data_IF_099090932150
#
_entry.id   IF_099090932150
#
_cell.length_a   1.000
_cell.length_b   1.000
_cell.length_c   1.000
_cell.angle_alpha   90.00
_cell.angle_beta   90.00
_cell.angle_gamma   90.00
#
_symmetry.space_group_name_H-M   'P 1'
#
loop_
_entity.id
_entity.type
_entity.pdbx_description
1 polymer ?
#
# COMPACT_ATOMS: atom_id res chain seq x y z
N UNK A 1 13.34 -11.11 26.76
CA UNK A 1 12.10 -11.17 26.30
C UNK A 1 12.13 -10.90 24.60
N UNK A 2 11.80 -11.75 23.69
CA UNK A 2 11.52 -11.06 22.60
C UNK A 2 10.37 -9.58 22.47
N UNK A 3 10.70 -8.92 21.65
CA UNK A 3 10.09 -7.28 21.09
C UNK A 3 8.93 -7.87 20.70
N UNK A 4 7.87 -6.92 21.15
CA UNK A 4 6.38 -7.15 20.72
C UNK A 4 6.13 -6.66 19.66
N UNK A 5 7.04 -5.97 18.81
CA UNK A 5 7.08 -5.28 17.25
C UNK A 5 8.16 -6.27 15.98
N UNK A 6 8.04 -6.25 15.42
CA UNK A 6 8.70 -7.23 14.26
C UNK A 6 8.66 -6.00 12.93
N UNK A 7 9.67 -5.94 12.73
CA UNK A 7 10.18 -5.09 11.19
C UNK A 7 10.12 -5.80 10.13
N UNK A 8 9.80 -5.88 9.63
CA UNK A 8 9.42 -6.73 8.41
C UNK A 8 9.72 -6.41 7.15
N UNK A 9 11.11 -6.72 6.55
CA UNK A 9 11.40 -6.77 4.80
C UNK A 9 11.25 -7.98 4.13
N UNK A 10 10.48 -7.26 3.03
CA UNK A 10 10.41 -8.32 2.17
C UNK A 10 11.67 -8.28 1.32
N UNK A 11 12.55 -9.25 1.13
CA UNK A 11 13.77 -9.12 0.26
C UNK A 11 13.85 -10.08 -1.05
N UNK A 12 13.53 -9.68 -2.48
CA UNK A 12 13.70 -10.10 -3.34
C UNK A 12 15.21 -9.17 -4.16
N UNK A 13 16.60 -9.88 -4.60
CA UNK A 13 17.64 -9.40 -5.10
C UNK A 13 17.63 -7.79 -4.66
N UNK A 14 17.63 -8.02 -3.19
CA UNK A 14 17.56 -6.38 -2.85
C UNK A 14 18.69 -5.77 -2.02
N UNK A 15 20.03 -6.54 -2.30
CA UNK A 15 21.22 -6.33 -2.04
C UNK A 15 21.87 -4.71 -1.89
N UNK A 16 21.52 -3.81 -2.89
CA UNK A 16 22.25 -2.55 -2.81
C UNK A 16 20.98 -1.84 -2.03
N UNK A 17 19.80 -1.98 -2.05
CA UNK A 17 18.91 -1.28 -1.28
C UNK A 17 19.05 -1.77 0.81
N UNK A 18 19.48 -2.86 0.71
CA UNK A 18 20.09 -3.41 2.08
C UNK A 18 21.55 -2.57 2.93
N UNK A 19 22.27 -2.63 1.49
CA UNK A 19 23.21 -2.38 1.57
C UNK A 19 23.31 -0.53 2.33
N UNK A 20 22.73 0.26 1.76
CA UNK A 20 22.10 1.49 1.81
C UNK A 20 21.40 1.79 2.78
N UNK A 21 20.29 1.05 3.38
CA UNK A 21 19.29 1.87 3.96
C UNK A 21 19.29 0.97 5.82
N UNK A 22 19.30 -0.35 5.59
CA UNK A 22 19.77 -1.30 6.94
C UNK A 22 20.48 -1.14 7.71
N UNK A 23 21.73 -0.51 7.60
CA UNK A 23 22.44 0.12 8.52
C UNK A 23 21.77 1.07 9.41
N UNK A 24 21.16 2.34 8.39
CA UNK A 24 20.36 3.31 9.33
C UNK A 24 19.01 2.55 9.99
N UNK A 25 18.61 1.81 9.44
CA UNK A 25 17.37 0.99 9.91
C UNK A 25 17.68 0.91 11.62
N UNK A 26 18.65 0.21 11.45
CA UNK A 26 18.81 -0.58 12.75
C UNK A 26 19.81 0.17 13.95
N UNK A 27 20.09 1.23 13.41
CA UNK A 27 20.52 2.73 14.46
C UNK A 27 19.66 3.53 15.10
N UNK A 28 18.47 3.43 14.14
CA UNK A 28 17.50 4.80 14.53
C UNK A 28 16.42 3.36 15.29
N UNK A 29 16.29 2.65 14.95
CA UNK A 29 15.39 1.54 15.50
C UNK A 29 15.51 1.43 17.13
N UNK A 30 14.96 1.59 18.06
CA UNK A 30 14.90 1.01 19.69
C UNK A 30 14.92 -0.50 19.68
N UNK A 31 15.81 -1.37 20.33
CA UNK A 31 15.75 -2.33 19.88
C UNK A 31 14.87 -3.29 21.11
N UNK A 32 14.67 -2.15 22.29
CA UNK A 32 13.95 -2.54 23.01
C UNK A 32 12.47 -2.67 22.68
N UNK A 33 11.84 -1.64 21.69
CA UNK A 33 10.74 -1.62 21.07
C UNK A 33 10.07 -2.55 19.77
N UNK A 34 11.59 -2.53 19.14
CA UNK A 34 11.17 -3.05 17.68
C UNK A 34 12.30 -4.33 17.44
N UNK A 35 12.23 -5.41 16.76
CA UNK A 35 13.25 -6.00 15.87
C UNK A 35 13.12 -6.30 14.63
N UNK A 36 14.30 -6.33 13.98
CA UNK A 36 14.11 -5.92 12.76
C UNK A 36 14.36 -7.94 12.27
N UNK A 37 13.51 -8.22 10.95
CA UNK A 37 13.19 -9.23 10.70
C UNK A 37 13.28 -9.32 8.93
N UNK A 38 13.98 -10.32 7.87
CA UNK A 38 13.72 -10.07 6.72
C UNK A 38 13.73 -11.68 6.01
N UNK A 39 12.63 -11.13 5.31
CA UNK A 39 11.65 -12.74 4.34
C UNK A 39 12.57 -12.33 3.50
N UNK A 40 13.22 -13.63 2.88
CA UNK A 40 14.12 -13.63 1.64
C UNK A 40 13.01 -14.36 0.35
N UNK A 41 12.81 -13.61 -0.56
CA UNK A 41 11.84 -14.50 -1.44
C UNK A 41 12.40 -14.83 -2.80
N UNK A 42 13.57 -16.09 -2.25
CA UNK A 42 14.38 -16.70 -3.23
C UNK A 42 15.40 -15.91 -3.89
N UNK A 43 15.71 -14.82 -3.38
CA UNK A 43 16.52 -13.67 -3.89
C UNK A 43 18.19 -14.64 -4.27
N UNK A 44 18.80 -14.39 -5.54
CA UNK A 44 20.22 -14.77 -6.00
C UNK A 44 21.32 -13.95 -6.63
N UNK A 45 21.06 -12.45 -5.43
CA UNK A 45 22.04 -11.89 -5.09
C UNK A 45 22.51 -12.12 -4.30
N UNK A 46 23.79 -11.22 -4.03
CA UNK A 46 24.41 -11.68 -2.39
C UNK A 46 23.60 -10.42 -1.34
N UNK A 47 22.78 -10.68 -1.06
CA UNK A 47 21.98 -9.75 -0.32
C UNK A 47 21.82 -10.67 1.07
N UNK A 48 21.53 -12.25 0.87
CA UNK A 48 21.91 -13.19 2.23
C UNK A 48 23.19 -12.81 3.02
N UNK A 49 24.19 -12.97 2.17
CA UNK A 49 25.40 -13.01 2.95
C UNK A 49 25.52 -11.78 3.25
N UNK A 50 25.61 -10.58 2.75
CA UNK A 50 25.92 -9.06 3.48
C UNK A 50 25.28 -9.07 4.75
N UNK A 51 23.73 -9.70 4.67
CA UNK A 51 22.77 -9.38 6.03
C UNK A 51 23.71 -10.51 6.81
N UNK A 52 23.77 -11.40 6.85
CA UNK A 52 24.32 -12.74 7.54
C UNK A 52 25.97 -12.36 8.05
N UNK A 53 26.99 -11.65 7.02
CA UNK A 53 27.94 -11.27 7.48
C UNK A 53 28.15 -9.98 8.21
N UNK A 54 27.27 -9.06 8.72
CA UNK A 54 27.15 -7.64 9.04
C UNK A 54 26.14 -7.41 9.87
N UNK A 55 25.39 -8.56 9.86
CA UNK A 55 24.23 -7.90 10.98
C UNK A 55 23.67 -9.32 11.01
N UNK A 56 24.51 -10.84 12.04
CA UNK A 56 23.61 -12.01 12.29
C UNK A 56 22.98 -11.86 13.28
N UNK A 57 22.09 -10.81 13.64
CA UNK A 57 21.46 -10.80 14.82
C UNK A 57 19.82 -11.07 13.99
N UNK A 58 19.74 -10.69 13.09
CA UNK A 58 18.59 -10.17 11.72
C UNK A 58 18.07 -11.83 11.90
N UNK A 59 16.71 -12.31 11.91
CA UNK A 59 16.18 -13.34 12.08
C UNK A 59 16.16 -13.25 10.41
N UNK A 60 16.54 -14.46 9.22
CA UNK A 60 15.99 -14.35 7.84
C UNK A 60 14.86 -15.79 8.03
N UNK A 61 14.31 -15.40 7.04
CA UNK A 61 13.35 -16.35 6.54
C UNK A 61 13.43 -16.47 5.25
N UNK A 62 13.74 -17.81 4.80
CA UNK A 62 13.70 -18.22 3.49
C UNK A 62 12.66 -18.71 2.62
N UNK A 63 12.19 -18.35 1.45
CA UNK A 63 11.18 -18.76 1.13
C UNK A 63 12.12 -19.43 -0.58
N UNK A 64 11.28 -20.56 -0.73
CA UNK A 64 11.52 -21.15 -1.81
C UNK A 64 11.26 -21.19 -3.16
N UNK A 65 10.95 -20.17 -3.59
CA UNK A 65 10.77 -19.37 -4.88
C UNK A 65 10.14 -17.72 -4.58
N UNK A 66 9.79 -17.22 -5.27
CA UNK A 66 9.34 -15.80 -5.45
C UNK A 66 8.34 -15.88 -5.60
N UNK A 67 7.27 -15.70 -4.44
CA UNK A 67 6.23 -15.54 -4.18
C UNK A 67 5.20 -14.31 -4.68
N UNK A 68 5.95 -12.76 -5.10
CA UNK A 68 5.43 -11.82 -5.34
C UNK A 68 5.61 -10.81 -4.05
N UNK A 69 5.04 -10.14 -3.77
CA UNK A 69 4.96 -9.50 -2.75
C UNK A 69 3.77 -9.76 -1.59
N UNK A 70 2.78 -9.78 -2.29
CA UNK A 70 1.66 -10.60 -1.26
C UNK A 70 1.67 -12.29 -0.85
N UNK A 71 2.45 -12.70 -1.84
CA UNK A 71 2.26 -14.38 -1.67
C UNK A 71 3.70 -14.02 -0.72
N UNK A 72 4.75 -13.83 -0.82
CA UNK A 72 6.18 -13.65 0.16
C UNK A 72 5.78 -13.11 1.11
N UNK A 73 4.81 -12.22 1.60
CA UNK A 73 4.66 -11.70 3.31
C UNK A 73 3.77 -12.97 3.66
N UNK A 74 2.78 -13.42 3.29
CA UNK A 74 1.95 -14.31 3.71
C UNK A 74 2.31 -15.76 3.95
N UNK A 75 3.88 -15.76 3.42
CA UNK A 75 4.30 -17.24 4.05
C UNK A 75 5.17 -17.00 5.09
N UNK A 76 6.06 -15.54 4.89
CA UNK A 76 7.30 -15.72 6.19
C UNK A 76 6.61 -14.97 7.09
N UNK A 77 5.39 -13.97 6.99
CA UNK A 77 4.78 -13.77 8.62
C UNK A 77 4.32 -14.73 9.42
N UNK A 78 4.13 -16.18 9.05
CA UNK A 78 3.67 -17.27 9.71
C UNK A 78 5.04 -17.86 10.83
N UNK A 79 6.02 -17.41 10.04
CA UNK A 79 7.45 -17.76 11.13
C UNK A 79 7.69 -16.77 11.67
N UNK A 80 7.15 -15.53 12.25
CA UNK A 80 7.08 -14.91 12.57
C UNK A 80 6.42 -14.34 13.85
N UNK A 81 6.64 -14.53 15.20
CA UNK A 81 5.66 -14.09 16.46
C UNK A 81 5.96 -12.63 16.86
N UNK A 82 4.93 -11.98 16.37
CA UNK A 82 5.28 -10.41 17.12
C UNK A 82 3.10 -10.27 17.10
N UNK A 83 3.01 -8.90 18.45
CA UNK A 83 2.12 -8.47 18.44
C UNK A 83 1.67 -7.48 17.26
N UNK A 84 2.91 -6.92 16.75
CA UNK A 84 2.66 -6.07 15.87
C UNK A 84 2.95 -6.11 14.37
N UNK A 85 3.12 -6.63 13.31
CA UNK A 85 4.11 -6.25 12.31
C UNK A 85 4.42 -4.54 11.67
N UNK A 86 5.45 -4.11 11.60
CA UNK A 86 5.81 -3.17 10.12
C UNK A 86 6.10 -3.55 9.32
N UNK A 87 5.61 -3.64 8.00
CA UNK A 87 5.36 -4.03 6.71
C UNK A 87 6.76 -3.01 5.94
N UNK A 88 7.86 -3.07 6.01
CA UNK A 88 8.89 -2.37 5.64
C UNK A 88 9.19 -2.56 3.99
N UNK A 89 9.45 -1.55 3.07
CA UNK A 89 10.34 -1.96 2.17
C UNK A 89 11.76 -1.73 2.00
N UNK A 90 12.82 -2.41 1.21
CA UNK A 90 14.14 -2.24 1.70
C UNK A 90 14.13 -0.91 1.24
N UNK A 91 13.86 -0.31 0.65
CA UNK A 91 14.39 1.43 -0.11
C UNK A 91 13.65 2.44 0.65
N UNK A 92 13.49 2.31 1.92
CA UNK A 92 13.23 3.35 2.96
C UNK A 92 14.19 3.20 3.83
N UNK A 93 14.57 5.15 4.65
CA UNK A 93 15.25 5.77 5.46
C UNK A 93 14.07 5.83 6.43
N UNK A 94 14.83 5.76 7.55
CA UNK A 94 13.40 6.39 9.05
C UNK A 94 14.76 7.45 9.41
N UNK A 95 14.02 8.07 10.48
CA UNK A 95 14.40 9.11 11.18
C UNK A 95 14.58 8.28 12.76
N UNK A 96 15.27 9.11 13.39
CA UNK A 96 15.04 8.35 14.90
C UNK A 96 13.33 8.58 15.71
N UNK A 97 13.19 7.71 16.43
CA UNK A 97 11.62 8.41 16.96
C UNK A 97 10.75 7.82 15.94
N UNK A 98 10.96 7.19 14.96
CA UNK A 98 9.76 6.59 13.81
C UNK A 98 8.93 5.66 14.42
N UNK A 99 9.08 4.56 15.06
CA UNK A 99 8.35 3.62 15.21
C UNK A 99 7.67 3.81 16.19
N UNK A 100 7.98 4.62 17.17
CA UNK A 100 7.48 4.94 18.33
C UNK A 100 6.07 5.01 18.60
N UNK A 101 5.89 6.29 17.54
CA UNK A 101 4.22 6.77 17.65
C UNK A 101 2.76 6.19 17.08
N UNK A 102 3.81 5.07 16.29
CA UNK A 102 2.96 3.67 16.10
C UNK A 102 2.76 2.88 16.59
N UNK A 103 3.47 2.72 17.04
CA UNK A 103 3.22 1.77 18.65
C UNK A 103 2.23 2.23 19.75
N UNK A 104 2.67 3.44 20.01
CA UNK A 104 1.77 4.26 21.16
C UNK A 104 0.29 4.27 20.72
N UNK A 105 0.46 5.01 19.58
CA UNK A 105 -1.21 4.44 18.91
C UNK A 105 -1.93 3.58 19.38
N UNK A 106 -1.30 2.35 18.28
CA UNK A 106 -1.80 1.29 18.49
C UNK A 106 -1.99 0.51 20.13
N UNK A 107 -0.97 0.78 20.72
CA UNK A 107 -1.68 0.34 21.93
C UNK A 107 -2.46 1.19 22.48
N UNK A 108 -2.93 2.57 22.38
CA UNK A 108 -3.64 3.40 23.28
C UNK A 108 -4.87 3.36 22.64
N UNK A 109 -5.22 2.58 21.72
CA UNK A 109 -6.57 2.47 20.99
C UNK A 109 -6.67 1.57 20.01
N UNK A 110 -7.68 -0.12 20.85
CA UNK A 110 -7.71 -1.26 20.24
C UNK A 110 -8.52 -0.98 18.95
N UNK A 111 -9.26 -0.21 18.36
CA UNK A 111 -9.92 -0.60 17.53
C UNK A 111 -9.24 -0.20 16.31
N UNK A 112 -8.00 0.32 16.21
CA UNK A 112 -7.00 0.56 15.17
C UNK A 112 -6.35 -0.98 15.22
N UNK A 113 -6.64 -1.29 13.70
CA UNK A 113 -6.22 -2.51 13.11
C UNK A 113 -4.95 -2.32 12.01
N UNK A 114 -4.51 -0.91 11.67
CA UNK A 114 -3.65 -0.86 10.79
C UNK A 114 -3.26 0.89 10.88
N UNK A 115 -2.31 1.47 10.87
CA UNK A 115 -1.56 2.46 10.84
C UNK A 115 -0.30 2.49 10.12
N UNK A 116 -0.28 4.00 9.66
CA UNK A 116 1.47 3.71 9.04
C UNK A 116 1.60 5.57 9.62
N UNK A 117 2.91 6.26 8.84
CA UNK A 117 3.77 7.16 8.78
C UNK A 117 3.49 7.50 7.61
N UNK A 118 3.49 8.98 8.00
CA UNK A 118 4.05 10.26 6.51
C UNK A 118 4.87 9.37 5.57
N UNK A 119 4.90 9.68 4.55
CA UNK A 119 5.84 9.22 3.74
C UNK A 119 6.23 10.57 2.66
N UNK A 120 7.71 10.56 2.30
CA UNK A 120 8.23 11.84 2.04
C UNK A 120 9.03 11.23 0.85
N UNK A 121 9.12 12.19 -0.08
CA UNK A 121 10.06 11.66 -1.34
C UNK A 121 11.66 11.52 -1.05
N UNK A 122 12.32 10.48 -0.62
CA UNK A 122 13.58 10.65 -0.47
C UNK A 122 14.75 11.27 -1.01
N UNK A 123 14.41 11.47 -2.96
CA UNK A 123 15.35 12.19 -3.60
C UNK A 123 15.13 13.86 -3.45
N UNK A 124 13.82 14.16 -2.56
CA UNK A 124 13.12 15.55 -2.41
C UNK A 124 12.22 15.85 -1.67
N UNK A 125 13.00 15.75 -0.37
CA UNK A 125 12.14 15.61 1.08
C UNK A 125 11.51 17.32 1.73
N UNK A 126 11.72 17.69 0.03
CA UNK A 126 10.20 18.87 0.37
C UNK A 126 8.55 18.56 0.18
N UNK A 127 8.64 17.54 -0.56
CA UNK A 127 7.61 16.27 -1.29
C UNK A 127 7.09 15.72 -0.70
N UNK A 128 6.18 15.13 -0.86
CA UNK A 128 5.28 14.06 -0.74
C UNK A 128 5.72 12.68 -1.16
N UNK A 129 5.54 11.32 -0.85
CA UNK A 129 5.72 10.58 -2.14
C UNK A 129 4.76 9.98 -2.31
N UNK A 130 5.38 9.59 -3.70
CA UNK A 130 4.00 8.78 -4.66
C UNK A 130 3.10 8.14 -4.05
N UNK A 131 3.56 7.14 -3.59
CA UNK A 131 2.65 5.73 -3.33
C UNK A 131 2.24 5.68 -1.83
N UNK A 132 1.67 6.85 -1.10
CA UNK A 132 1.36 6.46 0.04
C UNK A 132 1.29 7.95 0.99
N UNK A 133 2.20 9.15 0.27
CA UNK A 133 1.93 10.30 0.62
C UNK A 133 1.61 10.02 2.57
N UNK A 134 0.31 11.05 3.00
CA UNK A 134 0.09 11.56 4.06
C UNK A 134 -1.31 10.02 4.64
N UNK A 135 -1.40 9.34 3.93
CA UNK A 135 -2.61 8.30 4.36
C UNK A 135 -3.23 8.20 2.52
N UNK A 136 -4.11 6.97 2.49
CA UNK A 136 -4.58 6.80 1.02
C UNK A 136 -6.21 6.84 1.44
N UNK A 137 -7.02 7.09 0.41
CA UNK A 137 -8.61 7.44 -0.05
C UNK A 137 -8.94 6.75 -1.60
N UNK A 138 -10.24 6.25 -1.34
CA UNK A 138 -10.56 6.08 -2.70
C UNK A 138 -11.81 6.99 -3.18
N UNK A 139 -11.72 7.04 -4.49
CA UNK A 139 -12.80 7.25 -5.06
C UNK A 139 -14.27 6.73 -5.14
N UNK A 140 -15.38 7.45 -5.66
CA UNK A 140 -16.97 6.08 -6.02
C UNK A 140 -16.34 5.08 -7.06
N UNK A 141 -15.68 5.46 -7.75
CA UNK A 141 -15.54 4.87 -9.01
C UNK A 141 -14.24 3.72 -9.00
N UNK A 142 -13.57 3.35 -7.81
CA UNK A 142 -12.24 2.93 -7.15
C UNK A 142 -11.14 3.45 -7.40
N UNK A 143 -10.83 4.61 -7.93
CA UNK A 143 -9.59 5.68 -8.25
C UNK A 143 -8.76 5.54 -6.93
N UNK A 144 -7.68 4.87 -6.61
CA UNK A 144 -7.09 5.33 -5.19
C UNK A 144 -6.46 6.90 -5.37
N UNK A 145 -6.41 7.61 -4.46
CA UNK A 145 -5.67 8.51 -3.92
C UNK A 145 -5.31 8.80 -2.86
N UNK A 146 -4.46 10.32 -2.88
CA UNK A 146 -3.69 10.27 -1.47
C UNK A 146 -3.75 11.93 -0.86
N UNK A 147 -3.17 11.55 0.45
CA UNK A 147 -3.44 13.34 1.10
C UNK A 147 -1.94 14.02 0.59
N UNK A 148 -2.03 14.46 0.02
CA UNK A 148 -0.69 15.01 -0.63
C UNK A 148 -0.18 14.60 -1.97
N UNK A 149 -1.02 13.78 -1.96
CA UNK A 149 -1.23 13.88 -4.23
C UNK A 149 -2.02 12.96 -4.96
N UNK A 150 -2.34 13.95 -5.88
CA UNK A 150 -3.59 13.85 -6.89
C UNK A 150 -3.37 13.34 -8.13
N UNK A 151 -3.56 12.41 -8.52
CA UNK A 151 -2.54 11.72 -10.05
C UNK A 151 -1.52 11.79 -9.95
N UNK A 152 -0.37 12.56 -10.92
CA UNK A 152 0.91 12.95 -11.38
C UNK A 152 1.48 13.97 -10.26
N UNK A 153 0.07 15.03 -10.05
CA UNK A 153 0.31 15.90 -8.86
C UNK A 153 0.98 16.04 -7.42
N UNK A 154 2.26 16.10 -7.43
CA UNK A 154 3.18 15.94 -6.11
C UNK A 154 2.76 17.23 -5.24
N UNK A 155 1.81 17.14 -3.98
CA UNK A 155 2.11 18.60 -2.73
C UNK A 155 3.67 18.54 -2.63
N UNK A 156 3.85 20.45 -2.00
CA UNK A 156 4.94 20.26 -1.19
C UNK A 156 4.46 19.90 -0.08
N UNK A 157 5.30 19.58 1.22
CA UNK A 157 5.11 18.87 2.75
C UNK A 157 5.30 20.59 3.31
N UNK A 158 4.51 21.41 3.51
CA UNK A 158 4.21 22.48 4.84
C UNK A 158 3.54 22.29 5.84
N UNK A 159 3.67 20.96 6.15
CA UNK A 159 2.78 20.86 7.86
C UNK A 159 1.08 20.78 7.42
N UNK A 160 0.73 20.70 6.26
CA UNK A 160 -0.90 20.26 5.22
C UNK A 160 -1.34 19.33 6.06
N UNK A 161 -0.36 18.10 6.24
CA UNK A 161 -1.13 17.08 6.92
C UNK A 161 -0.61 16.49 7.74
N UNK A 162 -0.10 17.45 9.09
CA UNK A 162 0.37 16.76 10.37
C UNK A 162 -0.63 16.09 11.26
N UNK A 163 -1.87 16.50 10.96
CA UNK A 163 -2.72 15.38 11.71
C UNK A 163 -3.06 14.54 11.36
N UNK A 164 -3.11 13.86 12.47
CA UNK A 164 -3.55 12.20 12.51
C UNK A 164 -5.13 11.71 11.70
N UNK A 165 -5.35 10.67 10.87
CA UNK A 165 -6.14 11.47 10.04
C UNK A 165 -6.71 9.72 10.00
N UNK A 166 -8.19 9.48 10.14
CA UNK A 166 -8.76 8.30 9.83
C UNK A 166 -8.54 7.70 7.76
N UNK A 167 -7.92 7.32 7.23
CA UNK A 167 -8.02 6.82 6.07
C UNK A 167 -8.64 5.70 5.67
N UNK A 168 -8.45 5.43 3.66
CA UNK A 168 -9.17 3.85 3.81
C UNK A 168 -7.69 2.85 3.57
N UNK A 169 -6.68 3.35 3.52
CA UNK A 169 -5.22 2.82 2.92
C UNK A 169 -4.16 3.30 3.51
N UNK A 170 -3.31 2.38 3.71
CA UNK A 170 -1.75 2.82 4.25
C UNK A 170 -0.79 2.45 3.25
N UNK A 171 0.14 3.01 2.78
CA UNK A 171 1.24 2.45 2.05
C UNK A 171 1.64 0.86 2.19
N UNK A 172 1.88 -0.14 0.96
CA UNK A 172 2.52 -1.21 1.56
C UNK A 172 3.91 -0.46 1.71
N UNK A 173 4.51 0.44 1.69
CA UNK A 173 6.20 0.92 1.90
C UNK A 173 6.31 1.24 3.19
N UNK A 174 5.42 1.28 4.27
CA UNK A 174 5.50 1.01 5.66
C UNK A 174 3.89 0.87 6.52
N UNK A 175 3.57 -0.68 6.66
CA UNK A 175 2.51 -0.83 6.81
C UNK A 175 2.62 -1.14 7.94
N UNK A 176 2.18 -0.46 9.50
CA UNK A 176 2.03 -1.46 10.40
C UNK A 176 0.58 -1.95 10.70
N UNK A 177 0.56 -2.93 11.49
CA UNK A 177 -0.59 -4.04 11.42
C UNK A 177 -0.35 -4.71 12.53
N UNK A 178 -1.53 -4.74 13.18
CA UNK A 178 -1.68 -5.85 14.17
C UNK A 178 -1.45 -7.54 13.84
N UNK A 179 -0.21 -8.35 14.21
CA UNK A 179 -0.49 -9.75 13.83
C UNK A 179 -2.00 -10.69 13.64
N UNK A 180 -2.69 -10.61 14.67
CA UNK A 180 -3.79 -11.22 14.93
C UNK A 180 -4.70 -10.70 14.10
N UNK A 181 -5.09 -9.57 13.88
CA UNK A 181 -6.29 -8.71 12.23
C UNK A 181 -5.22 -9.00 11.12
N UNK A 182 -3.82 -9.11 11.04
CA UNK A 182 -3.18 -9.73 9.58
C UNK A 182 -3.66 -10.89 9.62
N UNK A 183 -3.83 -11.92 10.11
CA UNK A 183 -4.30 -13.67 10.25
C UNK A 183 -5.80 -13.48 10.43
N UNK A 184 -6.60 -12.93 10.94
CA UNK A 184 -7.88 -12.67 10.97
C UNK A 184 -8.58 -12.45 9.48
N UNK A 185 -8.02 -11.35 8.89
CA UNK A 185 -8.90 -11.01 7.59
C UNK A 185 -8.10 -11.83 6.29
N UNK A 186 -7.20 -13.05 6.37
CA UNK A 186 -6.85 -13.77 5.20
C UNK A 186 -5.62 -13.10 4.96
N UNK A 187 -4.97 -12.19 5.45
CA UNK A 187 -3.77 -11.76 5.05
C UNK A 187 -3.56 -10.79 3.97
N UNK A 188 -2.67 -10.80 3.27
CA UNK A 188 -2.67 -10.38 1.61
C UNK A 188 -3.69 -11.34 0.70
N UNK A 189 -3.90 -10.98 -0.75
CA UNK A 189 -4.39 -11.78 -1.76
C UNK A 189 -3.60 -11.99 -2.59
N UNK A 190 -3.02 -13.10 -2.42
CA UNK A 190 -1.84 -13.88 -3.57
C UNK A 190 -2.11 -13.09 -4.75
N UNK A 191 -3.57 -13.05 -5.38
CA UNK A 191 -4.16 -12.67 -6.52
C UNK A 191 -3.37 -11.45 -7.12
N UNK A 192 -3.41 -10.41 -6.14
CA UNK A 192 -2.84 -9.29 -6.95
C UNK A 192 -1.37 -9.60 -7.06
N UNK A 193 -0.22 -10.03 -6.51
CA UNK A 193 0.93 -10.36 -6.85
C UNK A 193 1.60 -9.12 -6.75
N UNK A 194 1.20 -7.90 -7.17
CA UNK A 194 1.94 -6.65 -6.07
C UNK A 194 0.65 -5.62 -6.47
N UNK A 195 1.05 -4.33 -6.06
CA UNK A 195 0.41 -2.98 -6.09
C UNK A 195 -1.50 -3.76 -5.94
N UNK A 196 -1.39 -2.63 -4.94
CA UNK A 196 -2.93 -2.63 -4.60
C UNK A 196 -3.79 -3.47 -3.80
N UNK A 197 -2.98 -4.75 -3.01
CA UNK A 197 -2.61 -5.81 -2.18
C UNK A 197 -3.08 -5.04 -1.04
N UNK A 198 -2.53 -3.80 -0.88
CA UNK A 198 -2.50 -3.23 0.55
C UNK A 198 -3.70 -2.53 0.46
N UNK A 199 -4.49 -1.89 -0.21
CA UNK A 199 -5.50 -1.27 -0.40
C UNK A 199 -6.39 -1.89 -0.31
N UNK A 200 -6.55 -3.35 -0.82
CA UNK A 200 -7.72 -4.84 -0.87
C UNK A 200 -7.38 -4.98 1.10
N UNK A 201 -6.35 -5.59 1.46
CA UNK A 201 -6.18 -5.29 2.67
C UNK A 201 -6.66 -4.62 4.16
N UNK A 202 -6.42 -3.09 3.77
CA UNK A 202 -6.92 -2.13 4.68
C UNK A 202 -8.43 -2.10 4.24
N UNK A 203 -8.49 -2.48 3.61
CA UNK A 203 -10.30 -2.21 3.14
C UNK A 203 -11.29 -3.65 3.80
N UNK A 204 -10.60 -4.57 3.90
CA UNK A 204 -11.20 -5.79 4.31
C UNK A 204 -10.98 -5.64 6.11
N UNK A 205 -9.64 -5.09 6.10
CA UNK A 205 -9.43 -4.68 7.84
C UNK A 205 -10.94 -3.55 8.43
N UNK A 206 -11.26 -2.86 7.69
CA UNK A 206 -12.41 -1.64 7.93
C UNK A 206 -13.64 -2.52 7.62
N UNK A 207 -13.73 -3.58 6.83
CA UNK A 207 -14.95 -4.37 7.01
C UNK A 207 -14.83 -5.13 8.01
N UNK A 208 -14.06 -5.62 8.51
CA UNK A 208 -14.10 -6.29 9.56
C UNK A 208 -14.37 -5.28 11.56
N UNK A 209 -14.28 -3.87 11.13
CA UNK A 209 -14.46 -3.25 12.10
C UNK A 209 -13.76 -2.49 12.83
N UNK A 210 -12.57 -2.51 12.16
CA UNK A 210 -11.33 -2.04 12.97
C UNK A 210 -10.71 -0.70 11.95
N UNK A 211 -10.29 0.48 12.60
CA UNK A 211 -9.73 1.36 12.21
C UNK A 211 -8.44 1.44 11.07
N UNK A 212 -8.48 2.25 9.97
CA UNK A 212 -7.17 2.52 10.07
C UNK A 212 -6.40 3.86 9.45
N UNK A 213 -5.23 4.01 10.08
CA UNK A 213 -4.84 5.67 10.66
C UNK A 213 -3.62 5.90 10.14
N UNK A 214 -3.53 7.01 9.64
CA UNK A 214 -2.12 7.64 8.88
C UNK A 214 -1.98 8.47 10.13
N UNK A 215 -0.75 8.38 10.97
CA UNK A 215 0.10 8.94 11.50
C UNK A 215 1.37 9.61 11.52
N UNK A 216 1.18 10.95 11.31
CA UNK A 216 2.31 11.94 10.63
C UNK A 216 3.68 12.26 11.69
N UNK A 217 2.89 11.72 13.06
CA UNK A 217 4.05 11.88 14.02
C UNK A 217 5.08 10.94 13.44
N UNK A 218 4.95 10.07 12.82
CA UNK A 218 5.69 8.94 12.34
C UNK A 218 6.07 9.39 11.07
N UNK A 219 7.66 9.96 10.44
CA UNK A 219 8.01 10.22 9.02
C UNK A 219 8.71 9.36 8.58
N UNK A 220 8.73 8.53 7.65
CA UNK A 220 9.60 8.23 6.50
C UNK A 220 10.14 9.03 5.22
N UNK A 221 11.65 8.18 4.87
CA UNK A 221 11.77 8.52 3.31
C UNK A 221 11.75 7.58 2.55
N UNK A 222 11.05 7.73 1.67
CA UNK A 222 10.89 6.32 0.34
C UNK A 222 11.71 6.85 -0.82
N UNK A 223 12.85 5.64 -1.43
CA UNK A 223 13.14 5.80 -2.75
C UNK A 223 12.01 6.02 -3.72
N UNK A 224 10.79 5.19 -3.74
CA UNK A 224 9.71 4.46 -4.80
C UNK A 224 10.51 4.12 -5.79
N UNK A 225 9.50 3.50 -6.79
CA UNK A 225 9.89 2.79 -8.12
C UNK A 225 11.06 2.06 -8.35
N UNK A 226 11.55 1.39 -6.72
CA UNK A 226 13.08 0.31 -6.80
C UNK A 226 12.49 -0.93 -7.79
N UNK A 227 11.15 -1.12 -7.78
CA UNK A 227 10.93 -2.97 -8.53
C UNK A 227 10.56 -2.24 -9.69
N UNK A 228 9.78 -1.39 -10.08
CA UNK A 228 9.63 -1.13 -11.33
C UNK A 228 9.18 -0.03 -11.88
N UNK A 229 9.90 0.68 -13.06
CA UNK A 229 9.63 2.16 -13.33
C UNK A 229 8.41 2.58 -14.00
N UNK A 230 8.40 4.21 -13.28
CA UNK A 230 7.00 4.76 -13.67
C UNK A 230 6.36 4.20 -15.32
N UNK A 231 6.79 4.16 -16.55
CA UNK A 231 6.32 3.66 -17.68
C UNK A 231 6.73 2.43 -17.81
N UNK A 232 5.99 1.22 -17.05
CA UNK A 232 6.10 -0.46 -17.60
C UNK A 232 4.68 -0.81 -17.77
N UNK A 233 4.75 -1.14 -18.72
CA UNK A 233 3.38 -2.43 -19.44
C UNK A 233 2.58 -3.08 -18.62
N UNK A 234 3.78 -4.09 -17.49
CA UNK A 234 3.61 -5.09 -16.44
C UNK A 234 2.67 -4.08 -15.32
N UNK A 235 3.23 -2.74 -14.95
CA UNK A 235 3.22 -2.05 -13.64
C UNK A 235 1.40 -1.32 -14.35
N UNK A 236 1.13 -1.20 -15.29
CA UNK A 236 -0.19 -0.59 -16.20
C UNK A 236 -0.88 -1.73 -15.72
N UNK A 237 -0.71 -3.14 -16.36
CA UNK A 237 -1.67 -4.33 -16.66
C UNK A 237 -2.10 -4.96 -15.03
N UNK A 238 -0.72 -4.42 -14.07
CA UNK A 238 -1.70 -5.01 -12.74
C UNK A 238 -2.17 -4.06 -12.22
N UNK A 239 -2.18 -2.69 -12.24
CA UNK A 239 -2.96 -1.48 -11.84
C UNK A 239 -4.41 -1.44 -12.39
N UNK A 240 -4.70 -1.95 -13.62
CA UNK A 240 -5.94 -2.32 -13.81
C UNK A 240 -6.47 -3.41 -13.17
N UNK A 241 -5.96 -4.29 -13.68
CA UNK A 241 -6.12 -5.62 -13.06
C UNK A 241 -6.81 -5.57 -12.02
N UNK A 242 -5.74 -5.33 -11.03
CA UNK A 242 -6.02 -5.35 -9.40
C UNK A 242 -7.21 -3.61 -9.25
N UNK A 243 -7.07 -3.09 -9.76
CA UNK A 243 -8.04 -2.26 -9.07
C UNK A 243 -9.85 -2.78 -9.45
N UNK A 244 -9.87 -3.32 -10.70
CA UNK A 244 -10.87 -4.04 -10.93
C UNK A 244 -11.55 -5.70 -10.16
N UNK A 245 -10.38 -6.38 -9.12
CA UNK A 245 -10.56 -7.27 -8.80
C UNK A 245 -10.58 -6.57 -7.39
N UNK A 246 -10.08 -5.43 -6.67
CA UNK A 246 -10.46 -4.62 -6.12
C UNK A 246 -11.54 -4.24 -5.59
N UNK A 247 -12.07 -3.91 -6.48
CA UNK A 247 -13.87 -3.28 -6.83
C UNK A 247 -15.01 -4.55 -6.21
N UNK A 248 -14.65 -5.64 -7.33
CA UNK A 248 -15.42 -6.76 -7.16
C UNK A 248 -15.38 -7.14 -5.44
N UNK A 249 -14.15 -7.64 -5.28
CA UNK A 249 -13.92 -7.74 -3.74
C UNK A 249 -14.84 -7.07 -2.49
N UNK A 250 -14.86 -5.70 -2.81
CA UNK A 250 -14.96 -4.90 -1.79
C UNK A 250 -15.79 -4.05 -1.42
N UNK A 251 -16.25 -3.57 -2.56
CA UNK A 251 -17.68 -2.73 -3.14
C UNK A 251 -19.23 -3.30 -3.15
N UNK A 252 -19.73 -2.77 -1.51
CA UNK A 252 -21.02 -3.28 -1.74
C UNK A 252 -21.75 -3.78 -3.35
N UNK A 253 -22.84 -4.53 -3.19
CA UNK A 253 -23.71 -5.49 -4.07
C UNK A 253 -24.26 -4.81 -5.22
N UNK A 254 -25.12 -3.25 -4.38
CA UNK A 254 -25.87 -2.50 -4.94
C UNK A 254 -24.77 -1.14 -5.75
N UNK A 255 -23.95 -1.50 -5.48
CA UNK A 255 -22.69 -0.35 -6.20
C UNK A 255 -21.85 -1.17 -6.99
N UNK A 256 -20.97 -1.99 -7.20
CA UNK A 256 -20.35 -2.72 -7.84
C UNK A 256 -20.64 -2.87 -9.58
N UNK A 257 -21.52 -3.80 -9.21
CA UNK A 257 -22.01 -3.40 -10.87
C UNK A 257 -21.98 -2.23 -11.70
N UNK A 258 -22.49 -1.04 -10.82
CA UNK A 258 -22.83 0.28 -11.36
C UNK A 258 -21.64 0.65 -11.90
N UNK A 259 -20.32 0.36 -11.06
CA UNK A 259 -18.64 0.99 -10.52
C UNK A 259 -17.99 0.32 -11.55
N UNK A 260 -18.45 -0.93 -11.97
CA UNK A 260 -17.56 -1.88 -13.29
C UNK A 260 -18.23 -0.87 -14.39
N UNK A 261 -19.49 -0.66 -14.80
CA UNK A 261 -19.70 -0.37 -16.42
C UNK A 261 -19.36 0.92 -16.25
N UNK A 262 -19.06 2.06 -15.45
CA UNK A 262 -18.69 3.51 -15.37
C UNK A 262 -17.24 3.24 -15.92
N UNK A 263 -16.25 2.55 -14.95
CA UNK A 263 -14.68 2.08 -14.89
C UNK A 263 -14.84 1.83 -16.96
N UNK A 264 -15.57 0.94 -17.29
CA UNK A 264 -15.10 0.43 -18.65
C UNK A 264 -14.69 1.30 -19.51
N UNK A 265 -15.76 2.41 -19.41
CA UNK A 265 -15.70 3.37 -20.35
C UNK A 265 -14.48 4.76 -20.07
N UNK A 266 -14.45 5.04 -18.50
CA UNK A 266 -13.20 5.45 -18.70
C UNK A 266 -11.76 5.03 -18.39
N UNK A 267 -11.61 3.73 -18.55
CA UNK A 267 -10.22 3.07 -18.65
C UNK A 267 -10.19 2.84 -20.54
N UNK A 268 -10.98 2.69 -20.65
CA UNK A 268 -11.00 2.78 -22.45
C UNK A 268 -10.48 4.16 -22.91
N UNK A 269 -10.95 5.74 -21.85
CA UNK A 269 -10.09 6.61 -22.37
C UNK A 269 -9.27 6.73 -21.77
N UNK A 270 -8.85 6.37 -20.92
CA UNK A 270 -7.24 6.45 -20.53
C UNK A 270 -6.22 5.43 -21.29
N UNK A 271 -6.74 4.34 -21.69
CA UNK A 271 -6.05 3.50 -22.40
C UNK A 271 -5.80 3.91 -24.27
N UNK A 272 -6.82 4.63 -24.60
CA UNK A 272 -6.77 5.78 -25.72
C UNK A 272 -5.58 7.16 -25.58
N UNK A 273 -5.74 7.31 -24.34
CA UNK A 273 -4.64 8.70 -24.00
C UNK A 273 -3.49 8.38 -24.16
N UNK A 274 -2.99 6.99 -23.13
CA UNK A 274 -1.86 6.34 -23.37
C UNK A 274 -1.40 6.28 -24.48
N UNK A 275 -2.27 5.92 -25.75
CA UNK A 275 -2.13 5.73 -27.35
C UNK A 275 -1.27 6.85 -27.78
N UNK A 276 -2.04 7.77 -27.37
CA UNK A 276 -2.05 9.18 -28.67
C UNK A 276 -0.43 10.02 -27.75
N UNK A 277 -0.35 9.57 -26.66
CA UNK A 277 1.06 9.82 -25.46
C UNK A 277 2.28 8.85 -26.74
N UNK A 278 2.21 7.71 -27.82
CA UNK A 278 2.57 7.29 -28.14
C UNK A 278 3.46 5.82 -27.11
N UNK A 279 2.58 5.56 -25.95
CA UNK A 279 2.42 4.40 -24.68
C UNK A 279 2.09 3.02 -25.56
N UNK A 280 2.10 2.70 -26.62
CA UNK A 280 1.18 1.58 -27.39
C UNK A 280 1.13 0.02 -26.27
N UNK A 281 2.51 0.08 -25.61
CA UNK A 281 2.47 -1.27 -24.74
C UNK A 281 1.70 -1.22 -23.58
N UNK A 282 1.59 0.19 -22.39
CA UNK A 282 0.16 0.69 -21.92
C UNK A 282 -1.21 0.36 -22.14
N UNK A 283 -1.34 0.73 -23.27
CA UNK A 283 -2.57 1.04 -24.04
C UNK A 283 -3.02 -0.78 -24.03
N UNK A 284 -1.99 -1.62 -24.81
CA UNK A 284 -2.24 -3.37 -24.66
C UNK A 284 -2.36 -3.99 -23.33
N UNK A 285 -1.63 -2.91 -22.23
CA UNK A 285 -1.67 -3.77 -20.88
C UNK A 285 -3.09 -3.80 -20.69
N UNK A 286 -3.77 -2.10 -20.79
CA UNK A 286 -5.18 -2.13 -20.03
C UNK A 286 -6.16 -3.16 -20.84
N UNK A 287 -6.18 -3.73 -22.09
CA UNK A 287 -7.13 -4.36 -22.43
C UNK A 287 -6.69 -5.80 -22.11
N UNK A 288 -4.95 -6.28 -21.82
CA UNK A 288 -5.32 -7.32 -20.96
C UNK A 288 -5.31 -7.62 -19.70
N UNK A 289 -5.63 -6.62 -19.03
CA UNK A 289 -6.11 -6.35 -18.11
C UNK A 289 -7.60 -6.87 -17.73
N UNK A 290 -7.98 -6.15 -18.76
CA UNK A 290 -9.59 -6.44 -18.63
C UNK A 290 -9.89 -8.18 -18.97
N UNK A 291 -9.06 -8.59 -19.81
CA UNK A 291 -9.55 -9.73 -20.30
C UNK A 291 -8.97 -10.90 -19.44
N UNK A 292 -8.01 -10.76 -18.62
CA UNK A 292 -7.89 -11.61 -17.14
C UNK A 292 -8.58 -10.94 -16.03
N UNK A 293 -8.96 -10.00 -15.88
CA UNK A 293 -10.37 -9.74 -14.77
C UNK A 293 -11.71 -10.75 -15.31
N UNK A 294 -11.92 -10.78 -16.27
CA UNK A 294 -13.07 -11.32 -16.67
C UNK A 294 -13.32 -12.72 -16.78
N UNK A 295 -11.49 -13.96 -17.16
CA UNK A 295 -11.26 -14.94 -16.75
C UNK A 295 -11.01 -15.24 -15.61
N UNK A 296 -10.80 -14.46 -14.37
CA UNK A 296 -11.03 -14.80 -13.24
C UNK A 296 -12.02 -13.96 -11.78
N UNK A 297 -13.21 -13.51 -13.12
CA UNK A 297 -14.07 -12.97 -12.10
C UNK A 297 -14.93 -13.92 -11.38
N UNK A 298 -14.94 -15.13 -12.10
CA UNK A 298 -15.38 -16.18 -10.91
C UNK A 298 -15.00 -16.00 -9.76
N UNK A 299 -13.50 -16.35 -9.56
CA UNK A 299 -12.78 -16.53 -8.40
C UNK A 299 -12.83 -15.03 -7.66
N UNK A 300 -13.04 -13.79 -8.44
CA UNK A 300 -12.83 -12.91 -7.54
C UNK A 300 -14.55 -12.51 -6.84
N UNK A 301 -15.14 -13.33 -7.47
CA UNK A 301 -16.71 -13.41 -7.08
C UNK A 301 -16.97 -14.35 -5.27
N UNK A 302 -15.93 -15.34 -5.70
CA UNK A 302 -15.69 -16.50 -4.28
C UNK A 302 -15.32 -15.59 -3.11
N UNK A 303 -14.15 -15.02 -3.69
CA UNK A 303 -13.63 -14.39 -2.36
C UNK A 303 -14.63 -13.87 -1.80
N UNK A 304 -15.39 -12.78 -2.71
CA UNK A 304 -16.09 -11.61 -2.09
C UNK A 304 -16.56 -12.36 -0.94
N UNK A 305 -17.62 -13.45 -1.12
CA UNK A 305 -18.34 -14.25 -0.12
C UNK A 305 -17.63 -14.22 1.25
N UNK A 306 -16.68 -14.30 1.44
CA UNK A 306 -15.70 -14.46 2.51
C UNK A 306 -15.75 -13.65 3.72
N UNK A 307 -16.11 -12.39 3.33
CA UNK A 307 -16.47 -11.39 4.21
C UNK A 307 -17.69 -10.91 4.05
N UNK A 308 -17.90 -9.77 5.01
CA UNK A 308 -19.35 -8.91 5.40
C UNK A 308 -18.57 -7.91 4.19
N UNK A 309 -19.57 -6.99 4.11
CA UNK A 309 -19.01 -5.64 3.55
C UNK A 309 -19.84 -4.26 4.17
N UNK A 310 -19.16 -3.56 4.68
CA UNK A 310 -20.05 -2.40 4.77
C UNK A 310 -20.48 -1.25 3.10
N UNK A 311 -21.49 -1.27 4.22
CA UNK A 311 -21.97 0.07 2.42
C UNK A 311 -20.91 1.53 2.50
N UNK A 312 -20.39 1.64 1.60
CA UNK A 312 -19.14 2.62 0.91
C UNK A 312 -19.47 3.89 1.67
N UNK A 313 -21.10 4.89 1.94
CA UNK A 313 -20.64 5.63 3.48
C UNK A 313 -19.79 5.12 4.85
N UNK A 314 -19.90 4.02 5.14
CA UNK A 314 -19.47 3.48 6.27
C UNK A 314 -18.31 3.38 6.49
N UNK A 315 -17.23 3.44 5.06
CA UNK A 315 -16.33 3.31 5.15
C UNK A 315 -15.19 4.60 4.87
N UNK A 316 -14.17 4.37 6.04
CA UNK A 316 -13.39 5.54 6.32
C UNK A 316 -12.91 5.87 4.96
N UNK A 317 -12.60 6.89 4.47
CA UNK A 317 -11.72 7.36 3.57
C UNK A 317 -12.66 7.19 1.74
N UNK A 318 -13.44 6.93 1.94
CA UNK A 318 -14.31 6.52 0.79
C UNK A 318 -15.16 7.79 0.19
N UNK A 319 -14.59 8.61 -0.79
CA UNK A 319 -14.82 10.18 -1.79
C UNK A 319 -16.13 9.82 -2.37
N UNK A 320 -16.89 10.09 -2.39
CA UNK A 320 -18.62 10.47 -2.83
C UNK A 320 -18.23 10.84 -3.89
N UNK A 321 -16.81 11.58 -4.59
CA UNK A 321 -16.81 12.17 -5.64
C UNK A 321 -16.77 11.24 -6.78
N UNK A 322 -15.92 12.10 -7.58
CA UNK A 322 -15.10 11.18 -8.25
C UNK A 322 -14.06 12.52 -8.84
N UNK A 323 -12.86 11.85 -8.89
CA UNK A 323 -11.26 12.04 -8.68
C UNK A 323 -11.09 12.91 -10.57
N UNK A 324 -11.42 11.82 -11.09
CA UNK A 324 -11.20 11.91 -12.08
C UNK A 324 -11.60 13.33 -13.35
N UNK A 325 -13.00 13.28 -12.85
CA UNK A 325 -13.92 14.78 -13.19
C UNK A 325 -13.74 15.76 -12.68
N UNK A 326 -12.74 15.66 -11.08
CA UNK A 326 -12.73 16.96 -10.32
C UNK A 326 -11.19 17.19 -11.03
N UNK A 327 -9.91 16.26 -11.47
CA UNK A 327 -9.28 16.64 -11.41
C UNK A 327 -8.77 17.38 -13.42
N UNK A 328 -9.57 16.33 -14.14
CA UNK A 328 -9.33 16.98 -15.41
C UNK A 328 -10.57 17.81 -16.07
N UNK A 329 -11.76 17.85 -15.33
CA UNK A 329 -12.41 19.20 -15.76
C UNK A 329 -12.39 19.92 -14.62
N UNK A 330 -12.53 20.17 -13.66
CA UNK A 330 -12.23 20.82 -12.17
C UNK A 330 -11.04 21.67 -12.30
N UNK A 331 -9.97 20.66 -12.99
CA UNK A 331 -8.65 21.69 -12.57
C UNK A 331 -7.98 21.26 -11.42
N UNK A 332 -8.56 20.62 -10.67
CA UNK A 332 -8.17 20.62 -8.71
C UNK A 332 -6.29 19.71 -8.58
N UNK A 333 -5.75 20.02 -8.09
CA UNK A 333 -4.47 19.85 -8.22
C UNK A 333 -4.13 19.00 -6.78
N UNK A 334 -4.82 19.45 -6.04
CA UNK A 334 -4.31 19.10 -4.32
C UNK A 334 -5.38 18.05 -4.11
N UNK A 335 -5.01 17.70 -2.64
CA UNK A 335 -6.04 16.56 -2.24
C UNK A 335 -7.06 17.42 -1.34
N UNK A 336 -6.70 18.11 -0.61
CA UNK A 336 -7.46 19.26 -0.04
C UNK A 336 -8.52 20.11 -0.65
N UNK A 337 -8.11 20.36 -2.01
CA UNK A 337 -9.46 21.12 -2.97
C UNK A 337 -10.39 20.25 -3.37
N UNK A 338 -10.01 18.79 -3.34
CA UNK A 338 -11.17 18.01 -3.13
C UNK A 338 -12.05 17.56 -2.02
N UNK A 339 -11.53 17.91 -1.08
CA UNK A 339 -12.40 17.96 0.38
C UNK A 339 -12.73 19.19 0.75
N UNK A 340 -12.76 20.10 0.12
CA UNK A 340 -12.86 21.78 0.53
C UNK A 340 -14.50 21.92 0.11
N UNK A 341 -15.52 21.08 -0.23
CA UNK A 341 -16.61 21.01 -0.66
C UNK A 341 -17.17 19.86 -0.01
N UNK A 342 -17.06 19.41 1.33
CA UNK A 342 -17.32 18.55 2.18
C UNK A 342 -17.60 19.02 3.54
N UNK A 343 -17.10 20.73 3.51
CA UNK A 343 -18.01 20.99 4.45
C UNK A 343 -18.93 21.98 4.53
N UNK A 344 -19.63 22.66 3.58
CA UNK A 344 -20.89 22.67 2.99
C UNK A 344 -21.68 21.85 2.41
#
# INVERSE_FOLDING_TARGET
MQTRTAIVILNWNGEKFLRQFLPSLIENTNSKIARICIIDNASTDNSLQFVAENFPQIQIVKLDKNYGFAGGYNRGLKEIEAEYFMLLNSDVEVPNNWIEPLVELMDSDKTIGICGPKLIDYNNRSKFEYAGAAGGYIDKYGYPFCRGRLFESLETDNGQHDTREDCLWISGAALFIRSEIFFKVGGFDDDFFAHQEEIDLCWRVQNSGYRVVCEPKSKIFHVGGGALPKSNPFKTFLNFRNNLYLIVKNMPDNECRKVLFVRFFLDIVAAVRMLFQGNSGEFKAVFRAYREFLHNKKKMKQKRTEFNRKPSKQITGMFCGSIVLKHFFGKKQTSNEIFDKLAD
#
